data_IF_406544609364
#
_entry.id   IF_406544609364
#
_cell.length_a   1.000
_cell.length_b   1.000
_cell.length_c   1.000
_cell.angle_alpha   90.00
_cell.angle_beta   90.00
_cell.angle_gamma   90.00
#
_symmetry.space_group_name_H-M   'P 1'
#
loop_
_entity.id
_entity.type
_entity.pdbx_description
1 polymer ?
#
# COMPACT_ATOMS: atom_id res chain seq x y z
N UNK A 1 59.36 -43.73 21.92
CA UNK A 1 58.35 -44.27 22.81
C UNK A 1 57.36 -44.00 22.82
N UNK A 2 56.09 -44.92 22.47
CA UNK A 2 55.87 -46.40 22.39
C UNK A 2 55.09 -46.49 20.73
N UNK A 3 55.04 -47.16 19.72
CA UNK A 3 54.09 -47.00 18.81
C UNK A 3 52.89 -48.68 19.45
N UNK A 4 51.78 -49.11 18.92
CA UNK A 4 51.02 -49.76 18.49
C UNK A 4 49.87 -49.62 18.44
N UNK A 5 48.53 -49.91 18.09
CA UNK A 5 48.46 -51.00 17.50
C UNK A 5 47.18 -50.38 16.14
N UNK A 6 47.50 -50.82 14.97
CA UNK A 6 46.95 -50.49 14.07
C UNK A 6 46.45 -51.76 12.64
N UNK A 7 46.24 -52.64 13.54
CA UNK A 7 46.32 -53.96 13.45
C UNK A 7 44.78 -54.85 13.59
N UNK A 8 43.78 -54.55 14.21
CA UNK A 8 42.66 -54.94 15.35
C UNK A 8 41.85 -54.28 14.02
N UNK A 9 41.55 -54.07 13.66
CA UNK A 9 40.27 -53.16 12.64
C UNK A 9 40.21 -53.99 11.31
N UNK A 10 40.83 -54.28 10.93
CA UNK A 10 40.92 -55.25 9.25
C UNK A 10 39.89 -56.43 9.01
N UNK A 11 39.42 -57.08 10.24
CA UNK A 11 39.00 -58.71 10.35
C UNK A 11 37.39 -58.55 10.56
N UNK A 12 36.90 -57.48 11.47
CA UNK A 12 35.45 -57.51 11.25
C UNK A 12 34.47 -56.90 10.01
N UNK A 13 35.11 -56.64 8.89
CA UNK A 13 34.01 -56.03 7.83
C UNK A 13 33.61 -57.29 6.65
N UNK A 14 34.23 -58.97 6.69
CA UNK A 14 33.69 -59.40 6.13
C UNK A 14 32.70 -60.33 6.04
N UNK A 15 32.13 -60.52 7.15
CA UNK A 15 30.90 -61.58 7.13
C UNK A 15 29.28 -60.33 7.58
N UNK A 16 29.77 -59.26 6.90
CA UNK A 16 28.10 -58.52 7.10
C UNK A 16 27.48 -58.26 6.00
N UNK A 17 27.95 -58.81 4.94
CA UNK A 17 28.01 -58.54 3.40
C UNK A 17 26.74 -59.53 3.27
N UNK A 18 25.96 -60.72 3.56
CA UNK A 18 25.44 -61.73 3.13
C UNK A 18 23.45 -61.63 3.58
N UNK A 19 23.31 -60.43 4.31
CA UNK A 19 21.95 -60.50 5.15
C UNK A 19 20.83 -59.23 4.15
N UNK A 20 21.52 -58.59 3.50
CA UNK A 20 20.81 -57.19 3.25
C UNK A 20 19.92 -57.55 2.10
N UNK A 21 19.59 -58.74 1.35
CA UNK A 21 18.41 -58.60 0.51
C UNK A 21 17.28 -59.07 1.40
N UNK A 22 17.27 -59.75 1.70
CA UNK A 22 15.57 -59.99 2.32
C UNK A 22 14.76 -59.08 3.25
N UNK A 23 15.56 -58.26 3.92
CA UNK A 23 15.17 -56.98 4.43
C UNK A 23 14.88 -56.12 3.75
N UNK A 24 15.47 -55.68 2.46
CA UNK A 24 15.12 -54.49 1.70
C UNK A 24 13.52 -55.16 0.84
N UNK A 25 13.11 -56.54 0.58
CA UNK A 25 12.39 -56.49 0.01
C UNK A 25 11.03 -55.92 1.09
N UNK A 26 11.43 -56.64 2.15
CA UNK A 26 10.29 -56.47 3.42
C UNK A 26 9.99 -54.99 3.63
N UNK A 27 10.72 -53.60 3.58
CA UNK A 27 10.68 -52.61 3.81
C UNK A 27 10.19 -52.24 2.63
N UNK A 28 10.33 -52.40 1.64
CA UNK A 28 9.36 -52.04 0.15
C UNK A 28 8.11 -52.26 0.00
N UNK A 29 7.64 -53.47 0.63
CA UNK A 29 6.42 -54.08 0.30
C UNK A 29 5.28 -52.88 1.55
N UNK A 30 6.15 -53.14 2.70
CA UNK A 30 5.74 -52.12 3.92
C UNK A 30 5.19 -50.26 3.63
N UNK A 31 6.16 -49.99 2.51
CA UNK A 31 5.95 -48.81 2.05
C UNK A 31 4.89 -48.32 1.29
N UNK A 32 4.60 -49.62 0.38
CA UNK A 32 3.59 -49.81 -0.90
C UNK A 32 2.46 -50.24 -0.29
N UNK A 33 2.22 -50.68 1.05
CA UNK A 33 0.68 -50.55 1.75
C UNK A 33 0.49 -49.18 2.35
N UNK A 34 1.28 -48.33 2.75
CA UNK A 34 1.40 -46.99 3.40
C UNK A 34 0.58 -46.22 2.83
N UNK A 35 0.46 -46.36 1.36
CA UNK A 35 0.51 -45.16 0.36
C UNK A 35 -1.00 -45.49 -0.21
N UNK A 36 -2.20 -46.33 0.51
CA UNK A 36 -3.07 -46.29 0.35
C UNK A 36 -4.67 -45.65 1.27
N UNK A 37 -3.81 -45.57 2.40
CA UNK A 37 -4.44 -44.58 3.60
C UNK A 37 -4.37 -43.24 3.72
N UNK A 38 -4.08 -42.68 2.52
CA UNK A 38 -3.68 -41.21 2.62
C UNK A 38 -5.66 -40.64 2.85
N UNK A 39 -5.75 -40.24 3.84
CA UNK A 39 -7.33 -39.70 3.91
C UNK A 39 -7.38 -38.78 2.68
N UNK A 40 -8.69 -38.89 1.96
CA UNK A 40 -8.48 -37.81 0.97
C UNK A 40 -9.05 -36.32 1.75
N UNK A 41 -8.20 -35.81 1.67
CA UNK A 41 -8.36 -34.32 2.61
C UNK A 41 -9.23 -33.71 1.75
N UNK A 42 -10.73 -33.55 2.34
CA UNK A 42 -11.54 -32.33 1.73
C UNK A 42 -10.93 -31.20 1.67
N UNK A 43 -10.48 -30.86 0.21
CA UNK A 43 -10.33 -29.36 0.19
C UNK A 43 -11.12 -28.67 0.97
N UNK A 44 -10.56 -27.52 1.42
CA UNK A 44 -11.54 -26.96 2.31
C UNK A 44 -12.14 -26.14 1.13
N UNK A 45 -13.91 -26.00 1.36
CA UNK A 45 -14.54 -25.60 0.33
C UNK A 45 -14.02 -24.57 -0.07
N UNK A 46 -13.85 -23.74 -1.88
CA UNK A 46 -13.37 -22.84 -2.07
C UNK A 46 -13.94 -21.55 -1.64
N UNK A 47 -12.85 -21.05 -0.98
CA UNK A 47 -13.73 -19.54 -0.19
C UNK A 47 -14.21 -18.67 -0.92
N UNK A 48 -15.41 -18.83 -0.98
CA UNK A 48 -16.43 -17.50 -1.50
C UNK A 48 -15.57 -16.86 -2.12
N UNK A 49 -15.87 -15.80 -3.56
CA UNK A 49 -15.07 -15.28 -3.55
C UNK A 49 -15.00 -13.63 -2.46
N UNK A 50 -14.22 -12.96 -2.38
CA UNK A 50 -14.72 -11.74 -1.13
C UNK A 50 -15.29 -11.15 -2.14
N UNK A 51 -16.51 -10.48 -1.53
CA UNK A 51 -16.96 -8.97 -2.14
C UNK A 51 -16.46 -8.20 -3.01
N UNK A 52 -16.02 -8.16 -4.09
CA UNK A 52 -15.43 -6.85 -4.63
C UNK A 52 -15.87 -6.12 -4.30
N UNK A 53 -15.09 -5.15 -3.81
CA UNK A 53 -15.37 -3.49 -3.38
C UNK A 53 -15.72 -2.81 -4.78
N UNK A 54 -16.76 -2.19 -4.34
CA UNK A 54 -17.37 -1.75 -5.67
C UNK A 54 -16.06 -0.47 -6.44
N UNK A 55 -15.99 -1.27 -7.67
CA UNK A 55 -15.13 -0.51 -8.45
C UNK A 55 -15.74 1.36 -8.96
N UNK A 56 -14.58 1.95 -8.57
CA UNK A 56 -14.75 3.49 -8.71
C UNK A 56 -14.35 4.07 -10.02
N UNK A 57 -16.10 4.08 -10.09
CA UNK A 57 -16.01 5.08 -11.65
C UNK A 57 -15.53 6.27 -11.98
N UNK A 58 -14.31 6.01 -12.77
CA UNK A 58 -14.15 7.96 -13.16
C UNK A 58 -15.38 8.93 -13.49
N UNK A 59 -14.90 9.94 -13.25
CA UNK A 59 -15.98 11.56 -13.34
C UNK A 59 -15.48 12.05 -14.43
N UNK A 60 -14.68 12.04 -15.12
CA UNK A 60 -14.02 12.44 -16.57
C UNK A 60 -12.88 11.77 -17.23
N UNK A 61 -12.10 11.72 -18.14
CA UNK A 61 -11.21 10.80 -18.76
C UNK A 61 -9.68 11.52 -17.91
N UNK A 62 -9.22 10.93 -17.46
CA UNK A 62 -7.45 11.56 -16.77
C UNK A 62 -7.83 11.21 -15.68
N UNK A 63 -8.96 11.00 -14.73
CA UNK A 63 -9.26 11.11 -13.37
C UNK A 63 -8.61 10.67 -12.70
N UNK A 64 -7.36 10.91 -12.04
CA UNK A 64 -6.84 9.70 -10.98
C UNK A 64 -7.04 9.63 -9.81
N UNK A 65 -8.37 9.55 -9.35
CA UNK A 65 -8.56 8.82 -8.02
C UNK A 65 -9.25 7.76 -8.12
N UNK A 66 -8.85 6.57 -7.23
CA UNK A 66 -9.13 5.68 -7.14
C UNK A 66 -11.06 5.30 -6.16
N UNK A 67 -11.35 6.31 -5.63
CA UNK A 67 -12.01 6.23 -4.80
C UNK A 67 -13.36 7.09 -5.18
N UNK A 68 -14.57 7.11 -4.26
CA UNK A 68 -15.34 8.40 -4.32
C UNK A 68 -14.43 9.60 -3.38
N UNK A 69 -13.95 8.65 -2.43
CA UNK A 69 -13.05 9.53 -1.12
C UNK A 69 -12.28 10.43 -1.55
N UNK A 70 -11.26 9.44 -2.90
CA UNK A 70 -10.25 10.18 -3.11
C UNK A 70 -10.84 11.30 -4.30
N UNK A 71 -12.27 11.05 -4.82
CA UNK A 71 -12.40 12.29 -5.66
C UNK A 71 -13.08 13.53 -4.69
N UNK A 72 -13.63 13.47 -4.14
CA UNK A 72 -13.98 14.61 -3.29
C UNK A 72 -12.63 15.14 -2.52
N UNK A 73 -11.56 14.10 -2.36
CA UNK A 73 -10.30 15.02 -1.67
C UNK A 73 -9.76 15.66 -2.43
N UNK A 74 -9.27 15.55 -3.79
CA UNK A 74 -9.13 15.61 -5.12
C UNK A 74 -9.86 17.57 -5.45
N UNK A 75 -11.20 17.12 -5.14
CA UNK A 75 -12.26 18.26 -6.01
C UNK A 75 -11.84 19.18 -4.67
N UNK A 76 -11.54 19.08 -3.04
CA UNK A 76 -11.66 19.95 -1.92
C UNK A 76 -10.13 20.71 -2.85
N UNK A 77 -8.94 19.72 -2.63
CA UNK A 77 -7.59 20.55 -3.04
C UNK A 77 -7.44 21.11 -4.38
N UNK A 78 -7.94 21.12 -5.06
CA UNK A 78 -8.65 21.70 -6.42
C UNK A 78 -9.15 23.14 -6.14
N UNK A 79 -10.17 23.05 -5.14
CA UNK A 79 -11.04 24.38 -4.92
C UNK A 79 -10.57 25.30 -4.03
N UNK A 80 -9.15 24.60 -3.00
CA UNK A 80 -8.16 25.25 -1.99
C UNK A 80 -7.22 26.40 -2.81
N UNK A 81 -6.39 25.61 -4.24
CA UNK A 81 -5.50 26.06 -4.67
C UNK A 81 -6.18 26.64 -5.33
N UNK A 82 -6.85 26.84 -6.23
CA UNK A 82 -7.65 28.11 -7.12
C UNK A 82 -7.64 29.50 -6.10
N UNK A 83 -8.56 28.81 -4.98
CA UNK A 83 -8.66 30.39 -4.41
C UNK A 83 -7.63 30.88 -3.59
N UNK A 84 -7.00 30.23 -3.35
CA UNK A 84 -5.14 30.72 -2.98
C UNK A 84 -4.51 31.41 -4.48
N UNK A 85 -4.83 30.66 -5.44
CA UNK A 85 -4.03 31.37 -6.54
C UNK A 85 -4.73 33.39 -6.90
N UNK A 86 -5.93 32.53 -6.64
CA UNK A 86 -7.04 33.74 -7.01
C UNK A 86 -6.60 34.85 -5.56
N UNK A 87 -6.38 34.79 -4.10
CA UNK A 87 -6.18 35.28 -3.70
C UNK A 87 -5.03 36.24 -4.01
N UNK A 88 -3.89 35.45 -4.08
CA UNK A 88 -2.44 36.20 -4.66
C UNK A 88 -2.73 36.87 -5.73
N UNK A 89 -3.59 36.84 -6.62
CA UNK A 89 -3.42 37.67 -8.00
C UNK A 89 -4.30 39.02 -7.24
N UNK A 90 -4.85 39.25 -6.02
CA UNK A 90 -5.09 40.49 -5.08
C UNK A 90 -4.80 41.29 -4.43
N UNK A 91 -3.82 40.04 -3.79
CA UNK A 91 -3.04 40.44 -2.43
C UNK A 91 -1.12 40.38 -2.65
N UNK A 92 -1.36 40.46 -4.04
CA UNK A 92 0.29 39.53 -4.28
C UNK A 92 1.37 38.38 -3.36
N UNK A 93 0.30 38.10 -1.87
CA UNK A 93 1.05 37.12 -1.27
C UNK A 93 -0.39 35.98 -1.17
N UNK A 94 -0.22 34.92 -0.89
CA UNK A 94 -0.49 34.20 -0.49
C UNK A 94 -1.28 33.90 0.85
N UNK A 95 -2.91 33.73 0.79
CA UNK A 95 -3.31 33.12 2.28
C UNK A 95 -3.07 32.83 3.15
N UNK A 96 -2.51 33.36 4.44
CA UNK A 96 -2.07 32.81 5.61
C UNK A 96 -2.80 31.38 6.35
N UNK A 97 -3.96 31.65 6.10
CA UNK A 97 -5.07 30.30 6.73
C UNK A 97 -6.08 30.20 6.14
N UNK A 98 -7.18 29.08 5.65
CA UNK A 98 -7.97 28.71 4.91
C UNK A 98 -9.10 29.71 5.26
N UNK A 99 -9.20 30.31 6.18
CA UNK A 99 -10.62 31.18 6.34
C UNK A 99 -10.32 32.55 5.75
N UNK A 100 -9.24 32.79 5.51
CA UNK A 100 -9.07 34.05 4.16
C UNK A 100 -9.48 33.57 3.21
N UNK A 101 -9.55 32.48 2.99
CA UNK A 101 -10.06 32.04 1.30
C UNK A 101 -11.89 31.95 1.29
N UNK A 102 -12.13 32.24 2.32
CA UNK A 102 -13.76 32.41 2.39
C UNK A 102 -14.13 33.58 1.92
N UNK A 103 -15.57 33.35 0.62
CA UNK A 103 -15.70 34.20 -0.33
C UNK A 103 -15.14 34.09 -2.06
N UNK A 104 -13.73 33.31 -2.16
CA UNK A 104 -12.92 33.53 -3.11
C UNK A 104 -13.16 32.09 -3.67
N UNK A 105 -13.54 32.24 -5.17
CA UNK A 105 -14.08 31.19 -6.02
C UNK A 105 -15.10 29.98 -4.83
N UNK A 106 -16.20 31.01 -4.73
CA UNK A 106 -16.83 29.77 -4.23
C UNK A 106 -16.53 29.02 -2.97
N UNK A 107 -15.57 29.87 -2.59
CA UNK A 107 -14.63 28.69 -1.38
C UNK A 107 -15.30 29.32 0.36
N UNK A 108 -16.12 28.07 0.83
CA UNK A 108 -17.27 28.59 1.70
C UNK A 108 -17.07 27.95 3.19
N UNK A 109 -17.56 28.89 4.20
CA UNK A 109 -16.97 28.89 5.80
C UNK A 109 -17.17 27.34 6.09
N UNK A 110 -17.67 26.33 5.30
CA UNK A 110 -17.60 24.82 5.81
C UNK A 110 -16.49 24.29 5.38
N UNK A 111 -16.13 24.73 4.41
CA UNK A 111 -14.46 24.38 3.67
C UNK A 111 -13.48 24.61 4.48
N UNK A 112 -13.39 25.73 5.16
CA UNK A 112 -12.63 25.97 6.21
C UNK A 112 -12.89 24.70 7.58
N UNK A 113 -13.07 23.98 7.64
CA UNK A 113 -13.67 22.77 8.38
C UNK A 113 -12.66 21.67 7.88
N UNK A 114 -11.37 21.18 8.56
CA UNK A 114 -10.56 20.42 8.05
C UNK A 114 -11.10 18.98 7.82
N UNK A 115 -12.02 18.60 8.48
CA UNK A 115 -12.54 16.62 8.67
C UNK A 115 -13.36 17.14 7.07
N UNK A 116 -13.11 15.89 6.09
CA UNK A 116 -13.28 15.71 5.02
C UNK A 116 -13.93 13.98 4.98
N UNK A 117 -14.90 13.55 5.80
CA UNK A 117 -14.91 12.36 5.47
C UNK A 117 -14.31 11.59 6.01
N UNK A 118 -13.57 10.71 4.89
CA UNK A 118 -12.40 9.31 5.02
C UNK A 118 -11.29 10.65 5.36
N UNK A 119 -11.09 11.90 5.46
CA UNK A 119 -9.83 12.48 4.70
C UNK A 119 -9.91 13.40 6.04
N UNK A 120 -8.67 14.32 6.26
CA UNK A 120 -8.09 15.04 7.08
C UNK A 120 -7.79 16.17 6.04
N UNK A 121 -7.89 17.69 6.19
CA UNK A 121 -7.24 18.63 5.48
C UNK A 121 -6.02 19.47 6.34
N UNK A 122 -5.09 19.43 6.15
CA UNK A 122 -3.75 19.98 6.47
C UNK A 122 -3.47 21.09 5.75
N UNK A 123 -3.68 22.66 6.34
CA UNK A 123 -2.78 23.75 5.42
C UNK A 123 -2.18 24.13 6.23
N UNK A 124 -1.34 24.58 5.80
CA UNK A 124 -0.08 25.28 6.31
C UNK A 124 0.57 26.74 5.76
N UNK A 125 0.85 28.18 5.98
CA UNK A 125 1.39 28.73 5.37
C UNK A 125 2.46 29.37 5.37
N UNK A 126 3.44 29.30 4.31
CA UNK A 126 5.03 29.76 4.27
C UNK A 126 5.00 31.31 4.03
N UNK A 127 6.19 31.95 3.70
CA UNK A 127 6.03 33.22 3.17
C UNK A 127 5.88 33.51 2.06
N UNK A 128 6.36 32.46 0.76
CA UNK A 128 5.78 32.43 -0.17
C UNK A 128 5.23 31.77 -0.81
N UNK A 129 4.94 30.92 -0.62
CA UNK A 129 3.66 29.53 -0.59
C UNK A 129 3.07 28.87 0.31
N UNK A 130 2.41 28.02 0.48
CA UNK A 130 1.32 27.38 1.13
C UNK A 130 2.01 25.66 0.88
N UNK A 131 1.31 24.90 2.14
CA UNK A 131 1.52 23.90 1.87
C UNK A 131 -0.45 22.95 2.25
N UNK A 132 -0.48 22.18 1.54
CA UNK A 132 -1.94 21.42 1.45
C UNK A 132 -1.80 20.44 1.49
N UNK A 133 -2.31 19.76 2.71
CA UNK A 133 -2.32 18.10 2.55
C UNK A 133 -3.84 17.56 2.60
N UNK A 134 -3.28 16.29 2.29
CA UNK A 134 -5.28 15.70 2.40
C UNK A 134 -4.63 14.07 2.95
N UNK A 135 -4.70 14.10 4.30
CA UNK A 135 -4.39 12.98 4.61
C UNK A 135 -5.75 11.76 5.18
N UNK A 136 -5.67 10.76 4.80
CA UNK A 136 -6.98 9.73 4.69
C UNK A 136 -6.52 9.45 6.10
N UNK A 137 -7.70 8.95 6.66
CA UNK A 137 -7.84 8.07 8.47
C UNK A 137 -7.21 6.95 8.27
N UNK A 138 -7.57 6.48 7.25
CA UNK A 138 -6.78 4.80 6.68
C UNK A 138 -6.27 4.99 5.20
N UNK A 139 -4.96 4.31 5.55
CA UNK A 139 -4.14 4.88 4.21
C UNK A 139 -4.07 3.75 3.67
N UNK A 140 -4.56 2.95 2.66
CA UNK A 140 -4.69 2.24 2.03
C UNK A 140 -4.61 2.19 0.30
N UNK A 141 -4.93 1.14 -0.86
CA UNK A 141 -4.70 1.31 -1.99
C UNK A 141 -6.16 2.02 -2.62
N UNK A 142 -7.04 2.60 -1.69
CA UNK A 142 -8.49 3.21 -2.45
C UNK A 142 -8.24 4.83 -1.65
N UNK A 143 -7.13 4.87 -0.83
CA UNK A 143 -7.22 6.21 -0.01
C UNK A 143 -5.71 6.61 0.69
N UNK A 144 -5.33 7.25 -0.79
CA UNK A 144 -3.76 7.60 -1.01
C UNK A 144 -3.89 9.20 0.18
N UNK A 145 -2.59 8.95 0.94
CA UNK A 145 -2.29 10.79 0.75
C UNK A 145 -2.23 11.66 -0.37
N UNK A 146 -2.28 13.01 -0.43
CA UNK A 146 -2.21 13.58 -1.00
C UNK A 146 -1.48 15.18 -0.40
N UNK A 147 -0.78 15.71 -1.57
CA UNK A 147 -0.02 16.89 -0.88
C UNK A 147 -0.02 18.02 -2.45
N UNK A 148 0.10 19.16 -2.05
CA UNK A 148 0.18 20.06 -3.31
C UNK A 148 1.05 21.54 -2.18
N UNK A 149 1.77 22.53 -3.19
CA UNK A 149 2.06 23.66 -3.35
C UNK A 149 1.30 24.72 -4.24
N UNK A 150 2.06 25.81 -3.92
CA UNK A 150 1.77 26.59 -5.28
C UNK A 150 2.61 26.51 -6.60
N UNK A 151 2.97 25.28 -6.74
CA UNK A 151 3.63 25.18 -8.57
C UNK A 151 2.02 24.27 -9.41
N UNK A 152 0.99 24.52 -8.35
CA UNK A 152 0.23 23.83 -9.26
C UNK A 152 0.10 22.07 -9.57
N UNK A 153 0.93 21.40 -9.25
CA UNK A 153 0.39 19.86 -8.90
C UNK A 153 -0.05 19.42 -7.74
N UNK A 154 -0.23 18.52 -7.81
CA UNK A 154 -0.92 17.09 -6.85
C UNK A 154 0.09 16.02 -6.98
N UNK A 155 0.68 15.71 -6.09
CA UNK A 155 1.48 14.49 -5.53
C UNK A 155 0.57 13.70 -4.76
N UNK A 156 0.30 12.89 -5.03
CA UNK A 156 -0.29 11.57 -4.07
C UNK A 156 0.97 10.50 -3.76
N UNK A 157 0.62 9.67 -2.32
CA UNK A 157 1.73 8.37 -1.43
C UNK A 157 0.27 7.50 -1.25
N UNK A 158 0.77 5.99 -1.60
CA UNK A 158 -0.63 4.92 -0.92
C UNK A 158 0.34 4.34 0.13
N UNK A 159 1.49 4.66 0.52
CA UNK A 159 2.24 4.12 2.16
C UNK A 159 2.80 4.75 3.08
N UNK A 160 2.56 5.71 2.80
CA UNK A 160 3.58 7.52 3.93
C UNK A 160 2.34 8.64 3.43
N UNK A 161 2.65 9.47 4.19
CA UNK A 161 2.14 10.23 4.22
C UNK A 161 2.82 11.39 2.97
N UNK A 162 2.42 11.73 1.54
CA UNK A 162 2.96 12.56 0.52
C UNK A 162 3.47 13.56 0.83
N UNK A 163 4.69 14.07 0.03
CA UNK A 163 5.34 15.05 0.04
C UNK A 163 5.71 15.69 -1.26
N UNK A 164 6.43 16.83 -1.17
CA UNK A 164 6.92 17.30 -3.13
C UNK A 164 7.88 15.95 -3.87
N UNK A 165 8.22 15.04 -2.88
CA UNK A 165 8.93 14.26 -4.02
C UNK A 165 8.04 12.57 -4.17
N UNK A 166 6.95 12.68 -3.68
CA UNK A 166 5.60 12.10 -4.49
C UNK A 166 5.09 12.03 -5.91
N UNK A 167 4.51 10.68 -6.22
CA UNK A 167 4.73 10.77 -7.48
C UNK A 167 3.17 12.09 -7.87
N UNK A 168 3.50 12.81 -8.92
CA UNK A 168 2.48 13.41 -9.86
C UNK A 168 1.29 12.57 -10.19
N UNK A 169 0.19 13.15 -9.43
CA UNK A 169 -0.97 12.94 -10.22
C UNK A 169 -1.88 13.65 -11.03
N UNK A 170 -1.94 15.10 -10.72
CA UNK A 170 -2.35 16.10 -11.91
C UNK A 170 -1.63 17.08 -11.27
N UNK A 171 -1.86 17.82 -12.62
CA UNK A 171 -0.78 19.30 -12.66
C UNK A 171 -1.90 20.40 -13.26
N UNK A 172 -2.11 21.21 -12.58
CA UNK A 172 -2.90 22.77 -12.80
C UNK A 172 -2.48 23.89 -13.60
N UNK A 173 -2.39 24.42 -14.60
CA UNK A 173 -1.92 25.92 -15.27
C UNK A 173 -2.92 26.80 -15.35
N UNK A 174 -2.65 27.88 -14.42
CA UNK A 174 -4.12 28.30 -13.77
C UNK A 174 -3.79 29.60 -15.01
#
# INVERSE_FOLDING_TARGET
MTGRSKSARMMNRMTDRMKRPTQLLTILCVLLLAACLLPAQDAPPAAAPAPQAPTYTPKYHGDPARSDSEALALAYMRGVMRAQMLFHKQHAHYASSLSQLVHINNFTQRMVNPDRGDYTAGFRAKTDNYILTMTPKNLDALHRSFYAEDDGKIHADETKPADATSQVVETHHW
#
